data_IF_560901412938
#
_entry.id   IF_560901412938
#
_cell.length_a   1.000
_cell.length_b   1.000
_cell.length_c   1.000
_cell.angle_alpha   90.00
_cell.angle_beta   90.00
_cell.angle_gamma   90.00
#
_symmetry.space_group_name_H-M   'P 1'
#
loop_
_entity.id
_entity.type
_entity.pdbx_description
1 polymer ?
#
# COMPACT_ATOMS: atom_id res chain seq x y z
N UNK A 1 6.38 24.71 -7.52
CA UNK A 1 6.39 23.54 -7.14
C UNK A 1 7.47 23.15 -6.00
N UNK A 2 8.80 23.54 -6.40
CA UNK A 2 9.95 22.79 -5.75
C UNK A 2 9.95 23.68 -4.32
N UNK A 3 9.47 25.32 -4.45
CA UNK A 3 9.33 25.62 -2.62
C UNK A 3 8.26 24.75 -1.54
N UNK A 4 7.21 24.39 -2.06
CA UNK A 4 6.44 23.37 -1.13
C UNK A 4 7.00 22.29 -0.31
N UNK A 5 7.29 21.45 -1.26
CA UNK A 5 7.90 20.41 -1.26
C UNK A 5 9.32 20.10 -0.04
N UNK A 6 9.77 21.69 -0.21
CA UNK A 6 10.92 21.64 1.04
C UNK A 6 10.47 22.13 2.10
N UNK A 7 9.03 22.36 2.34
CA UNK A 7 9.34 22.85 3.65
C UNK A 7 8.44 21.68 4.11
N UNK A 8 7.93 20.36 3.03
CA UNK A 8 6.96 19.60 3.50
C UNK A 8 8.44 17.96 3.99
N UNK A 9 9.48 18.41 3.68
CA UNK A 9 10.28 17.15 3.27
C UNK A 9 11.54 17.85 3.38
N UNK A 10 12.14 18.90 4.25
CA UNK A 10 13.19 19.64 4.52
C UNK A 10 14.81 18.67 4.30
N UNK A 11 14.92 17.56 4.92
CA UNK A 11 15.55 16.50 5.02
C UNK A 11 16.18 15.58 3.33
N UNK A 12 15.34 16.05 2.21
CA UNK A 12 15.17 15.11 0.97
C UNK A 12 15.86 16.45 0.04
N UNK A 13 16.07 17.67 0.23
CA UNK A 13 16.10 18.80 -0.21
C UNK A 13 17.37 20.17 0.26
N UNK A 14 17.50 19.69 1.10
CA UNK A 14 18.86 20.39 2.04
C UNK A 14 20.21 19.92 1.58
N UNK A 15 20.24 18.81 1.75
CA UNK A 15 21.20 18.45 0.82
C UNK A 15 21.09 18.83 -0.58
N UNK A 16 22.22 19.54 -0.91
CA UNK A 16 22.72 19.77 -2.75
C UNK A 16 22.47 18.76 -3.20
N UNK A 17 21.44 18.35 -3.59
CA UNK A 17 21.44 17.30 -4.56
C UNK A 17 22.89 17.34 -5.87
N UNK A 18 23.65 17.58 -5.42
CA UNK A 18 24.47 17.23 -6.24
C UNK A 18 24.88 15.88 -6.64
N UNK A 19 24.38 15.45 -8.12
CA UNK A 19 24.21 14.19 -8.09
C UNK A 19 22.73 14.32 -8.97
N UNK A 20 22.20 15.24 -9.14
CA UNK A 20 21.24 14.95 -10.21
C UNK A 20 22.15 14.97 -11.54
N UNK A 21 22.98 13.99 -11.83
CA UNK A 21 23.84 13.99 -13.30
C UNK A 21 22.82 13.78 -14.36
N UNK A 22 23.35 14.39 -15.75
CA UNK A 22 22.87 14.15 -17.14
C UNK A 22 21.43 13.73 -16.89
N UNK A 23 20.26 14.01 -16.99
CA UNK A 23 18.45 13.18 -17.01
C UNK A 23 19.13 11.57 -17.95
N UNK A 24 19.65 12.14 -18.76
CA UNK A 24 19.46 11.02 -19.70
C UNK A 24 19.90 9.27 -20.13
N UNK A 25 21.96 10.04 -19.66
CA UNK A 25 22.74 8.43 -18.94
C UNK A 25 21.69 7.74 -17.60
N UNK A 26 21.41 8.48 -17.23
CA UNK A 26 20.72 7.50 -15.46
C UNK A 26 19.57 6.98 -16.40
N UNK A 27 18.54 7.58 -17.05
CA UNK A 27 17.49 6.97 -17.40
C UNK A 27 17.32 5.76 -18.34
N UNK A 28 18.78 5.92 -19.37
CA UNK A 28 19.30 4.82 -20.26
C UNK A 28 19.54 3.35 -19.24
N UNK A 29 20.47 4.07 -18.70
CA UNK A 29 21.19 2.78 -17.50
C UNK A 29 19.50 2.35 -16.57
N UNK A 30 18.91 2.91 -16.09
CA UNK A 30 17.30 2.20 -15.40
C UNK A 30 16.73 1.62 -16.43
N UNK A 31 16.47 2.05 -17.61
CA UNK A 31 15.77 1.09 -18.54
C UNK A 31 16.48 0.15 -19.03
N UNK A 32 17.78 0.19 -19.50
CA UNK A 32 18.76 -1.46 -19.82
C UNK A 32 18.36 -2.57 -18.37
N UNK A 33 18.36 -1.77 -17.40
CA UNK A 33 18.30 -2.71 -16.07
C UNK A 33 16.88 -3.01 -16.12
N UNK A 34 15.95 -2.90 -16.09
CA UNK A 34 14.88 -2.76 -15.91
C UNK A 34 14.41 -4.13 -17.27
N UNK A 35 14.70 -3.84 -18.39
CA UNK A 35 14.62 -4.72 -19.69
C UNK A 35 15.26 -6.07 -19.15
N UNK A 36 16.62 -5.86 -18.77
CA UNK A 36 17.21 -6.88 -18.05
C UNK A 36 16.75 -7.74 -17.20
N UNK A 37 15.92 -7.24 -16.10
CA UNK A 37 15.01 -8.11 -14.99
C UNK A 37 13.83 -8.40 -15.71
N UNK A 38 13.33 -7.91 -16.31
CA UNK A 38 11.68 -8.24 -16.84
C UNK A 38 11.70 -9.51 -18.05
N UNK A 39 12.81 -9.32 -18.75
CA UNK A 39 13.01 -10.90 -19.54
C UNK A 39 13.77 -11.96 -18.52
N UNK A 40 14.20 -11.86 -17.39
CA UNK A 40 14.87 -12.52 -16.02
C UNK A 40 13.25 -13.43 -16.41
N UNK A 41 12.41 -12.16 -15.63
CA UNK A 41 10.83 -13.07 -15.55
C UNK A 41 10.20 -13.19 -16.68
N UNK A 42 10.44 -13.61 -18.20
CA UNK A 42 10.19 -14.09 -18.99
C UNK A 42 9.13 -13.10 -19.80
N UNK A 43 8.75 -11.68 -19.00
CA UNK A 43 7.69 -10.79 -19.56
C UNK A 43 8.20 -10.34 -21.25
N UNK A 44 9.60 -10.73 -21.86
CA UNK A 44 9.90 -10.41 -23.13
C UNK A 44 9.65 -9.24 -23.22
N UNK A 45 10.33 -8.08 -22.54
CA UNK A 45 10.87 -6.40 -22.66
C UNK A 45 11.39 -5.92 -23.54
N UNK A 46 11.77 -5.06 -24.47
CA UNK A 46 12.65 -4.57 -25.03
C UNK A 46 12.65 -3.10 -24.44
N UNK A 47 13.93 -2.10 -24.59
CA UNK A 47 14.18 -0.79 -24.22
C UNK A 47 12.88 0.37 -24.63
N UNK A 48 12.24 -0.05 -26.15
CA UNK A 48 11.28 0.48 -26.73
C UNK A 48 10.30 0.25 -26.15
N UNK A 49 9.82 -0.74 -25.71
CA UNK A 49 8.47 -0.89 -24.96
C UNK A 49 8.76 0.05 -23.85
N UNK A 50 10.08 -0.18 -22.93
CA UNK A 50 10.06 0.98 -21.80
C UNK A 50 9.90 2.27 -22.28
N UNK A 51 10.27 2.75 -23.07
CA UNK A 51 10.54 4.32 -23.84
C UNK A 51 9.25 4.90 -24.25
N UNK A 52 8.27 3.91 -24.59
CA UNK A 52 7.20 4.40 -25.38
C UNK A 52 5.85 4.28 -24.36
N UNK A 53 6.25 3.58 -22.88
CA UNK A 53 5.07 3.69 -21.73
C UNK A 53 5.78 4.85 -20.95
N UNK A 54 7.15 5.34 -21.15
CA UNK A 54 7.35 6.40 -20.36
C UNK A 54 7.12 7.91 -21.24
N UNK A 55 7.01 7.65 -22.34
CA UNK A 55 6.69 9.06 -23.70
C UNK A 55 4.74 8.79 -23.43
N UNK A 56 4.33 7.91 -23.34
CA UNK A 56 2.96 8.07 -23.24
C UNK A 56 2.47 8.73 -21.46
N UNK A 57 3.24 8.49 -20.89
CA UNK A 57 3.00 8.30 -19.63
C UNK A 57 4.02 10.23 -19.14
N UNK A 58 4.05 11.16 -20.06
CA UNK A 58 5.20 11.75 -19.78
C UNK A 58 4.77 12.96 -18.97
N UNK A 59 3.45 13.38 -19.88
CA UNK A 59 1.93 14.23 -19.30
C UNK A 59 2.13 14.67 -18.06
N UNK A 60 2.24 15.86 -17.69
CA UNK A 60 2.04 16.50 -15.99
C UNK A 60 0.61 16.15 -15.52
N UNK A 61 0.06 15.02 -14.34
CA UNK A 61 -0.70 14.95 -14.05
C UNK A 61 -1.23 16.07 -13.74
N UNK A 62 -3.00 16.80 -14.20
CA UNK A 62 -2.98 18.02 -13.36
C UNK A 62 -4.16 17.65 -12.43
N UNK A 63 -4.28 18.95 -12.10
CA UNK A 63 -4.83 18.51 -10.41
C UNK A 63 -6.46 18.36 -10.30
N UNK A 64 -6.81 17.86 -11.83
CA UNK A 64 -8.46 17.90 -12.10
C UNK A 64 -8.05 16.00 -12.68
N UNK A 65 -6.99 15.73 -13.11
CA UNK A 65 -6.81 14.06 -13.18
C UNK A 65 -6.61 13.64 -11.80
N UNK A 66 -5.91 14.38 -10.73
CA UNK A 66 -5.96 13.77 -9.86
C UNK A 66 -7.26 13.60 -8.99
N UNK A 67 -8.15 14.62 -8.95
CA UNK A 67 -9.53 14.55 -8.26
C UNK A 67 -10.34 13.51 -9.30
N UNK A 68 -9.95 13.15 -10.36
CA UNK A 68 -10.87 12.06 -11.15
C UNK A 68 -10.13 10.82 -10.43
N UNK A 69 -8.91 10.74 -10.37
CA UNK A 69 -8.41 9.47 -9.65
C UNK A 69 -8.45 9.04 -7.78
N UNK A 70 -8.87 10.33 -7.71
CA UNK A 70 -9.87 10.12 -6.24
C UNK A 70 -11.10 9.49 -6.04
N UNK A 71 -12.22 10.39 -7.26
CA UNK A 71 -13.83 9.89 -7.25
C UNK A 71 -13.32 8.56 -7.70
N UNK A 72 -12.64 8.41 -8.71
CA UNK A 72 -12.41 6.55 -9.13
C UNK A 72 -12.45 5.62 -7.90
N UNK A 73 -10.79 5.63 -6.82
CA UNK A 73 -10.77 5.24 -5.86
C UNK A 73 -12.03 5.09 -4.83
N UNK A 74 -12.81 6.00 -4.97
CA UNK A 74 -13.85 6.42 -3.48
C UNK A 74 -15.08 5.23 -4.96
N UNK A 75 -15.67 5.24 -5.88
CA UNK A 75 -16.46 4.47 -6.61
C UNK A 75 -16.04 3.14 -6.63
N UNK A 76 -14.94 2.29 -7.04
CA UNK A 76 -14.41 1.27 -6.60
C UNK A 76 -14.56 1.14 -5.26
N UNK A 77 -14.74 1.66 -3.96
CA UNK A 77 -15.05 1.83 -2.51
C UNK A 77 -16.35 1.46 -2.34
N UNK A 78 -17.32 1.63 -3.44
CA UNK A 78 -19.18 2.54 -3.20
C UNK A 78 -19.39 1.22 -4.00
N UNK A 79 -18.86 0.61 -5.48
CA UNK A 79 -19.77 -0.02 -6.33
C UNK A 79 -19.73 -1.86 -5.82
N UNK A 80 -19.07 -2.31 -4.65
CA UNK A 80 -19.14 -3.48 -3.63
C UNK A 80 -20.92 -3.52 -3.41
N UNK A 81 -21.92 -3.27 -3.98
CA UNK A 81 -22.96 -3.29 -3.58
C UNK A 81 -24.22 -3.99 -4.81
N UNK A 82 -23.92 -3.65 -5.76
CA UNK A 82 -25.10 -4.51 -6.64
C UNK A 82 -24.50 -4.92 -8.25
N UNK A 83 -23.86 -5.99 -8.29
CA UNK A 83 -23.78 -7.58 -8.92
C UNK A 83 -23.29 -8.66 -7.81
N UNK A 84 -24.21 -9.62 -8.71
CA UNK A 84 -24.36 -10.97 -8.21
C UNK A 84 -23.08 -11.78 -8.79
N UNK A 85 -21.78 -11.27 -8.65
CA UNK A 85 -21.06 -12.12 -9.12
C UNK A 85 -20.18 -12.85 -7.29
N UNK A 86 -19.61 -13.59 -7.49
CA UNK A 86 -18.93 -14.73 -6.49
C UNK A 86 -18.56 -13.77 -5.54
N UNK A 87 -18.81 -14.07 -3.82
CA UNK A 87 -18.21 -12.51 -3.16
C UNK A 87 -16.50 -13.36 -3.41
N UNK A 88 -15.92 -12.06 -3.64
CA UNK A 88 -14.33 -12.05 -3.52
C UNK A 88 -14.37 -12.06 -1.74
N UNK A 89 -14.05 -12.88 -1.15
CA UNK A 89 -13.92 -12.98 0.20
C UNK A 89 -12.70 -11.73 0.42
N UNK A 90 -12.76 -10.84 0.35
CA UNK A 90 -11.65 -9.61 0.91
C UNK A 90 -11.71 -10.10 2.98
N UNK A 91 -10.29 -10.03 3.21
CA UNK A 91 -10.44 -9.89 4.20
C UNK A 91 -10.73 -8.99 4.71
N UNK A 92 -11.82 -8.32 6.32
CA UNK A 92 -12.13 -7.53 6.36
C UNK A 92 -11.52 -7.34 8.32
N UNK A 93 -10.53 -5.99 8.44
CA UNK A 93 -9.70 -6.38 9.38
C UNK A 93 -10.46 -6.38 10.70
N UNK A 94 -11.84 -5.70 11.07
CA UNK A 94 -12.67 -5.75 11.73
C UNK A 94 -13.39 -7.01 12.31
N UNK A 95 -13.61 -7.99 10.51
CA UNK A 95 -14.07 -9.49 11.08
C UNK A 95 -12.71 -10.13 11.86
N UNK A 96 -11.22 -10.34 10.61
CA UNK A 96 -9.91 -10.76 11.61
C UNK A 96 -10.06 -10.44 12.99
N UNK A 97 -9.74 -8.92 13.61
CA UNK A 97 -9.67 -8.74 14.90
C UNK A 97 -11.19 -9.64 15.79
N UNK A 98 -12.42 -9.78 15.51
CA UNK A 98 -13.46 -10.38 15.91
C UNK A 98 -13.01 -11.94 16.05
N UNK A 99 -12.49 -12.45 15.00
CA UNK A 99 -12.02 -13.55 14.99
C UNK A 99 -10.70 -14.37 15.74
N UNK A 100 -10.07 -13.03 15.81
CA UNK A 100 -8.62 -13.43 16.72
C UNK A 100 -9.13 -13.24 17.85
N UNK A 101 -10.29 -12.65 18.79
CA UNK A 101 -10.83 -12.09 19.90
C UNK A 101 -11.41 -13.83 19.96
N UNK A 102 -12.12 -14.35 19.46
CA UNK A 102 -12.80 -15.86 19.75
C UNK A 102 -11.32 -16.31 19.99
N UNK A 103 -10.87 -16.53 19.62
CA UNK A 103 -9.93 -17.68 19.31
C UNK A 103 -8.99 -17.86 20.72
N UNK A 104 -8.94 -16.73 21.18
CA UNK A 104 -7.91 -16.45 22.61
C UNK A 104 -8.98 -16.75 23.55
N UNK A 105 -10.34 -16.47 23.15
CA UNK A 105 -11.69 -16.72 23.97
C UNK A 105 -11.60 -18.10 24.53
N UNK A 106 -11.28 -19.17 23.41
CA UNK A 106 -11.25 -19.99 23.64
C UNK A 106 -10.19 -21.06 23.91
N UNK A 107 -9.19 -20.66 23.67
CA UNK A 107 -7.73 -20.80 24.45
C UNK A 107 -7.83 -21.05 25.51
N UNK A 108 -8.57 -19.65 26.24
CA UNK A 108 -8.46 -19.44 27.89
C UNK A 108 -9.50 -19.93 28.56
N UNK A 109 -10.55 -20.55 27.53
CA UNK A 109 -11.38 -21.39 28.11
C UNK A 109 -11.02 -22.59 28.52
N UNK A 110 -10.06 -23.39 27.40
CA UNK A 110 -9.21 -24.83 27.46
C UNK A 110 -8.65 -24.59 28.46
N UNK A 111 -7.48 -23.42 28.84
CA UNK A 111 -7.04 -23.59 29.59
C UNK A 111 -7.47 -23.70 31.74
N UNK A 112 -8.34 -23.50 31.45
CA UNK A 112 -9.57 -22.77 32.41
C UNK A 112 -9.78 -24.44 32.99
N UNK A 113 -10.05 -25.24 32.10
CA UNK A 113 -11.08 -26.69 32.10
C UNK A 113 -10.21 -27.52 32.06
N UNK A 114 -9.06 -27.23 31.63
CA UNK A 114 -8.21 -28.42 31.47
C UNK A 114 -7.20 -28.92 32.56
N UNK A 115 -7.04 -29.79 33.61
CA UNK A 115 -6.14 -30.04 34.23
C UNK A 115 -4.87 -30.11 33.99
N UNK A 116 -4.75 -30.89 32.84
CA UNK A 116 -3.54 -31.20 32.24
C UNK A 116 -2.97 -30.13 31.63
N UNK A 117 -2.14 -29.31 32.45
CA UNK A 117 -1.88 -27.79 31.64
C UNK A 117 -0.64 -28.44 30.77
N UNK A 118 0.14 -29.39 29.80
CA UNK A 118 1.20 -29.54 28.82
C UNK A 118 -0.41 -29.78 28.28
N UNK A 119 -1.29 -30.49 27.92
CA UNK A 119 -2.27 -30.55 26.99
C UNK A 119 -3.21 -29.01 26.14
N UNK A 120 -3.24 -28.62 27.39
CA UNK A 120 -3.67 -27.13 27.38
C UNK A 120 -2.88 -26.22 26.45
N UNK A 121 -1.61 -26.17 27.20
CA UNK A 121 -0.37 -25.39 26.41
C UNK A 121 0.01 -25.79 24.77
N UNK A 122 -0.21 -27.09 24.50
CA UNK A 122 0.19 -27.51 23.56
C UNK A 122 -1.17 -27.18 21.91
N UNK A 123 -2.29 -27.72 22.76
CA UNK A 123 -3.33 -26.89 21.82
C UNK A 123 -3.42 -25.54 21.22
N UNK A 124 -3.21 -24.42 22.72
CA UNK A 124 -3.08 -23.35 22.70
C UNK A 124 -1.83 -23.05 21.56
N UNK A 125 -0.68 -23.23 21.59
CA UNK A 125 0.20 -23.50 20.64
C UNK A 125 0.04 -23.25 19.48
N UNK A 126 -0.64 -24.79 19.01
CA UNK A 126 -1.04 -25.31 17.94
C UNK A 126 -2.27 -24.30 17.16
N UNK A 127 -3.01 -24.06 18.00
CA UNK A 127 -4.37 -22.84 17.04
C UNK A 127 -3.67 -22.03 16.72
N UNK A 128 -2.68 -21.17 18.04
CA UNK A 128 -2.16 -19.74 17.45
C UNK A 128 -1.36 -19.72 16.18
N UNK A 129 -0.25 -21.66 16.18
CA UNK A 129 0.11 -21.51 14.71
C UNK A 129 -0.61 -21.67 13.24
N UNK A 130 -1.88 -22.05 13.54
CA UNK A 130 -2.77 -22.81 12.30
C UNK A 130 -3.63 -21.48 12.08
N UNK A 131 -3.56 -20.28 12.40
CA UNK A 131 -4.32 -19.07 12.27
C UNK A 131 -2.72 -17.93 12.43
N UNK A 132 -1.61 -18.60 12.27
CA UNK A 132 -0.77 -17.48 12.53
C UNK A 132 -0.86 -16.15 10.25
N UNK A 133 -1.02 -17.47 9.74
CA UNK A 133 -1.09 -17.00 7.99
C UNK A 133 -2.15 -15.37 7.77
N UNK A 134 -3.34 -15.77 9.12
CA UNK A 134 -4.44 -14.90 9.11
C UNK A 134 -4.00 -13.56 9.90
N UNK A 135 -3.29 -13.45 10.33
CA UNK A 135 -2.60 -12.53 11.64
C UNK A 135 -1.49 -11.87 10.18
N UNK A 136 -0.42 -12.33 9.60
CA UNK A 136 0.32 -11.89 8.71
C UNK A 136 -0.94 -11.17 7.52
N UNK A 137 -2.07 -11.39 7.04
CA UNK A 137 -2.75 -10.90 6.54
C UNK A 137 -3.42 -9.49 6.77
N UNK A 138 -3.47 -9.89 8.20
CA UNK A 138 -4.36 -8.77 8.84
C UNK A 138 -3.28 -7.33 8.82
N UNK A 139 -1.81 -7.60 9.23
CA UNK A 139 -1.04 -6.58 9.47
C UNK A 139 -0.48 -5.63 7.88
N UNK A 140 -0.53 -6.70 7.17
CA UNK A 140 -0.52 -6.38 5.42
C UNK A 140 -1.39 -5.23 5.27
N UNK A 141 -2.59 -5.74 5.62
CA UNK A 141 -3.53 -4.22 5.61
C UNK A 141 -3.49 -3.19 6.40
N UNK A 142 -3.52 -4.16 7.45
CA UNK A 142 -3.46 -2.78 8.30
C UNK A 142 -2.24 -1.69 8.22
N UNK A 143 -1.68 -2.00 7.56
CA UNK A 143 -0.08 -1.05 7.25
C UNK A 143 -0.11 -0.27 5.94
N UNK A 144 -1.04 -1.37 4.72
CA UNK A 144 -1.56 -0.45 3.59
C UNK A 144 -2.74 0.64 4.05
N UNK A 145 -3.56 0.02 5.27
CA UNK A 145 -4.67 1.15 5.22
C UNK A 145 -3.58 2.77 6.22
N UNK A 146 -3.17 2.37 6.99
CA UNK A 146 -1.65 3.34 7.53
C UNK A 146 -1.32 3.92 6.28
N UNK A 147 -0.75 3.47 5.62
CA UNK A 147 0.01 4.19 4.39
C UNK A 147 -0.90 5.03 3.52
N UNK A 148 -2.45 4.37 3.07
CA UNK A 148 -2.82 5.62 2.23
C UNK A 148 -3.51 6.31 3.43
N UNK A 149 -3.60 6.61 4.75
CA UNK A 149 -4.31 7.57 5.43
C UNK A 149 -2.71 8.30 5.55
N UNK A 150 -1.88 7.91 5.69
CA UNK A 150 -0.69 9.11 5.41
C UNK A 150 -0.73 10.25 4.01
N UNK A 151 -1.05 9.04 3.21
CA UNK A 151 -1.05 9.86 1.72
C UNK A 151 -2.14 10.74 1.96
N UNK A 152 -3.08 10.17 1.98
CA UNK A 152 -4.91 11.01 2.02
C UNK A 152 -4.51 12.28 2.90
N UNK A 153 -3.92 12.18 4.05
CA UNK A 153 -3.02 13.53 5.03
C UNK A 153 -2.60 14.58 4.65
N UNK A 154 -1.03 14.53 3.47
CA UNK A 154 -0.46 14.91 2.80
C UNK A 154 -1.10 15.48 2.29
N UNK A 155 -1.92 15.34 1.37
CA UNK A 155 -2.90 15.39 0.08
C UNK A 155 -3.82 16.56 0.50
N UNK A 156 -4.26 16.33 1.64
CA UNK A 156 -5.40 16.87 2.04
C UNK A 156 -5.02 18.50 2.60
N UNK A 157 -3.40 18.14 3.47
CA UNK A 157 -2.63 19.34 3.48
C UNK A 157 -2.01 20.21 2.86
N UNK A 158 -2.04 19.98 1.25
CA UNK A 158 -1.30 20.09 0.39
C UNK A 158 -2.08 21.54 -0.08
N UNK A 159 -3.57 20.71 -0.68
CA UNK A 159 -4.66 21.42 -0.94
C UNK A 159 -5.54 22.48 -0.47
N UNK A 160 -5.52 22.54 1.17
CA UNK A 160 -6.18 23.46 2.80
C UNK A 160 -4.73 24.47 2.40
N UNK A 161 -3.72 24.76 2.17
CA UNK A 161 -2.93 25.38 1.97
C UNK A 161 -2.76 26.51 0.61
N UNK A 162 -2.81 25.91 -0.35
CA UNK A 162 -3.02 26.75 -1.91
C UNK A 162 -4.20 27.35 -1.58
N UNK A 163 -5.56 26.95 -0.67
CA UNK A 163 -6.95 27.96 -0.72
C UNK A 163 -6.48 29.19 0.49
N UNK A 164 -5.55 28.99 1.20
CA UNK A 164 -5.26 30.10 2.00
C UNK A 164 -4.28 31.17 1.45
N UNK A 165 -3.78 31.19 0.28
CA UNK A 165 -2.89 31.82 -0.54
C UNK A 165 -3.55 32.70 -2.13
N UNK A 166 -4.73 32.88 -1.78
CA UNK A 166 -5.73 33.61 -2.84
C UNK A 166 -6.20 34.95 -2.26
N UNK A 167 -5.82 35.39 -0.67
CA UNK A 167 -7.17 36.13 -0.64
C UNK A 167 -5.35 37.36 -0.16
#
# INVERSE_FOLDING_TARGET
MKGVWKKLCPQLFDTNVEGFEEPAEIVQQNTEGIVILANRLYLVVSATDINDLLEAHKKELTNEDLLDMEEQEEFEEVEDVTAPETPVHSFNLKGLEEAFQHMEKAIDIFESQDSNFERSTKVARDLRNDYACYKEIYNERKQTTITACLQKTAVTSYVSNESKTSE
#
